data_IF_882471064318
#
_entry.id   IF_882471064318
#
_cell.length_a   1.000
_cell.length_b   1.000
_cell.length_c   1.000
_cell.angle_alpha   90.00
_cell.angle_beta   90.00
_cell.angle_gamma   90.00
#
_symmetry.space_group_name_H-M   'P 1'
#
loop_
_entity.id
_entity.type
_entity.pdbx_description
1 polymer ?
#
# COMPACT_ATOMS: atom_id res chain seq x y z
N UNK A 1 -4.53 3.13 14.07
CA UNK A 1 -5.03 1.69 14.30
C UNK A 1 -4.73 1.75 15.78
N UNK A 2 -3.54 1.37 16.12
CA UNK A 2 -2.39 1.39 17.57
C UNK A 2 -3.40 2.45 18.10
N UNK A 3 -3.53 3.66 17.78
CA UNK A 3 -3.86 4.98 17.81
C UNK A 3 -5.22 4.92 18.52
N UNK A 4 -6.07 3.93 17.79
CA UNK A 4 -7.52 3.92 17.90
C UNK A 4 -7.76 2.82 18.91
N UNK A 5 -7.07 2.01 19.40
CA UNK A 5 -7.40 0.98 20.11
C UNK A 5 -6.92 1.75 21.49
N UNK A 6 -6.16 2.48 21.91
CA UNK A 6 -5.68 3.57 22.82
C UNK A 6 -6.60 4.38 23.56
N UNK A 7 -7.27 5.30 22.37
CA UNK A 7 -8.17 6.36 22.19
C UNK A 7 -9.38 5.74 22.76
N UNK A 8 -9.68 4.78 22.42
CA UNK A 8 -11.11 3.54 22.48
C UNK A 8 -11.23 3.05 24.21
N UNK A 9 -10.10 2.54 24.56
CA UNK A 9 -9.75 2.11 26.22
C UNK A 9 -9.99 3.22 26.56
N UNK A 10 -9.48 4.26 26.49
CA UNK A 10 -8.94 5.44 27.38
C UNK A 10 -10.03 6.54 27.36
N UNK A 11 -11.48 5.78 26.67
CA UNK A 11 -12.85 6.24 26.77
C UNK A 11 -12.82 8.12 25.76
N UNK A 12 -11.81 7.94 25.50
CA UNK A 12 -11.59 9.41 24.74
C UNK A 12 -12.61 9.27 23.27
N UNK A 13 -12.39 8.10 22.51
CA UNK A 13 -12.99 8.02 21.26
C UNK A 13 -14.50 7.07 21.46
N UNK A 14 -14.94 7.07 20.91
CA UNK A 14 -16.47 5.57 20.93
C UNK A 14 -15.93 4.92 19.48
N UNK A 15 -16.28 3.84 19.96
CA UNK A 15 -16.01 2.93 18.71
C UNK A 15 -17.71 1.74 18.83
N UNK A 16 -17.73 1.31 17.27
CA UNK A 16 -18.74 0.23 17.35
C UNK A 16 -17.63 -1.13 17.35
N UNK A 17 -16.65 -1.00 16.62
CA UNK A 17 -15.86 -2.22 16.72
C UNK A 17 -15.36 -2.86 18.23
N UNK A 18 -15.68 -3.98 18.01
CA UNK A 18 -15.20 -5.30 18.93
C UNK A 18 -13.13 -4.82 19.16
N UNK A 19 -12.65 -4.42 19.95
CA UNK A 19 -11.20 -4.37 20.06
C UNK A 19 -10.42 -6.08 20.34
N UNK A 20 -11.52 -6.72 20.63
CA UNK A 20 -10.61 -7.83 21.85
C UNK A 20 -9.69 -8.54 20.93
N UNK A 21 -9.95 -8.82 19.74
CA UNK A 21 -8.69 -9.46 18.38
C UNK A 21 -7.67 -8.27 18.07
N UNK A 22 -8.01 -7.24 18.07
CA UNK A 22 -6.94 -6.17 17.46
C UNK A 22 -6.42 -6.06 18.84
N UNK A 23 -6.58 -5.71 20.44
CA UNK A 23 -5.51 -6.27 21.43
C UNK A 23 -5.14 -7.02 21.72
N UNK A 24 -5.47 -8.31 21.48
CA UNK A 24 -4.78 -9.18 21.65
C UNK A 24 -3.75 -9.44 20.73
N UNK A 25 -3.91 -9.04 19.85
CA UNK A 25 -2.91 -9.00 18.52
C UNK A 25 -1.16 -7.61 18.62
N UNK A 26 -2.05 -6.98 18.94
CA UNK A 26 -1.33 -5.67 19.45
C UNK A 26 0.06 -6.27 20.55
N UNK A 27 -1.06 -6.74 21.70
CA UNK A 27 -0.24 -6.75 22.92
C UNK A 27 0.52 -8.30 23.03
N UNK A 28 0.43 -9.15 22.51
CA UNK A 28 1.14 -10.37 21.76
C UNK A 28 2.22 -9.96 21.06
N UNK A 29 2.30 -9.06 20.13
CA UNK A 29 3.55 -8.66 19.27
C UNK A 29 4.38 -7.68 19.80
N UNK A 30 3.78 -6.88 20.77
CA UNK A 30 5.12 -6.37 21.84
C UNK A 30 5.13 -6.71 22.98
N UNK A 31 4.96 -7.57 22.89
CA UNK A 31 5.19 -8.44 24.58
C UNK A 31 5.13 -7.77 25.67
N UNK A 32 3.51 -7.26 25.82
CA UNK A 32 3.22 -6.40 26.95
C UNK A 32 1.81 -6.51 27.14
N UNK A 33 1.19 -6.05 28.48
CA UNK A 33 -0.20 -6.75 28.93
C UNK A 33 -1.08 -5.16 29.20
N UNK A 34 -0.36 -4.41 28.65
CA UNK A 34 -1.78 -2.61 28.80
C UNK A 34 -1.20 -2.20 28.06
N UNK A 35 -1.76 -0.89 27.83
CA UNK A 35 -1.50 0.22 27.00
C UNK A 35 -0.25 1.22 27.77
N UNK A 36 -0.01 1.21 28.61
CA UNK A 36 1.08 1.97 29.42
C UNK A 36 2.19 1.50 29.15
N UNK A 37 2.36 0.23 29.01
CA UNK A 37 3.60 -0.55 28.65
C UNK A 37 3.46 -0.58 27.12
N UNK A 38 2.88 -0.30 26.28
CA UNK A 38 2.77 0.78 24.72
C UNK A 38 3.39 1.54 24.61
N UNK A 39 3.17 2.81 25.48
CA UNK A 39 4.46 3.85 25.20
C UNK A 39 5.79 3.40 25.29
N UNK A 40 6.05 2.70 26.35
CA UNK A 40 8.05 2.51 25.58
C UNK A 40 8.30 2.23 24.74
N UNK A 41 7.52 1.91 23.82
CA UNK A 41 7.92 1.19 22.06
C UNK A 41 7.24 2.44 21.40
N UNK A 42 6.64 3.33 21.98
CA UNK A 42 6.68 4.76 21.46
C UNK A 42 7.13 6.24 21.52
N UNK A 43 7.98 5.98 22.50
CA UNK A 43 8.50 6.84 23.21
C UNK A 43 9.92 6.83 23.86
N UNK A 44 10.43 5.58 23.98
CA UNK A 44 11.74 5.22 24.33
C UNK A 44 12.55 4.28 23.55
N UNK A 45 11.61 3.43 22.91
CA UNK A 45 12.65 1.96 22.22
C UNK A 45 11.84 1.93 21.00
N UNK A 46 11.29 3.12 20.39
CA UNK A 46 10.90 3.31 18.97
C UNK A 46 11.50 2.52 17.93
N UNK A 47 11.15 1.42 17.22
CA UNK A 47 11.47 1.24 16.02
C UNK A 47 10.96 1.26 15.10
N UNK A 48 11.05 1.62 13.83
CA UNK A 48 10.25 1.75 13.34
C UNK A 48 9.61 0.37 12.12
N UNK A 49 10.72 -0.22 12.26
CA UNK A 49 10.61 -2.09 11.48
C UNK A 49 9.77 -2.58 12.65
N UNK A 50 10.05 -2.67 13.64
CA UNK A 50 8.84 -3.08 15.12
C UNK A 50 7.55 -3.03 14.67
N UNK A 51 7.52 -1.62 14.57
CA UNK A 51 5.93 -1.03 14.45
C UNK A 51 5.34 -0.86 13.30
N UNK A 52 5.88 -1.22 12.08
CA UNK A 52 5.93 -1.56 10.63
C UNK A 52 5.05 -2.97 10.57
N UNK A 53 6.17 -4.02 11.37
CA UNK A 53 6.14 -5.51 11.14
C UNK A 53 4.79 -6.10 11.77
N UNK A 54 3.90 -5.10 13.22
CA UNK A 54 2.61 -5.21 12.88
C UNK A 54 1.50 -5.68 11.82
N UNK A 55 1.67 -4.67 10.78
CA UNK A 55 1.06 -4.71 9.62
C UNK A 55 0.97 -6.29 9.42
N UNK A 56 1.85 -7.09 9.49
CA UNK A 56 1.74 -8.90 8.89
C UNK A 56 0.72 -9.45 9.55
N UNK A 57 0.60 -9.49 11.08
CA UNK A 57 -0.04 -10.03 11.80
C UNK A 57 -1.65 -9.30 12.03
N UNK A 58 -1.68 -8.19 11.58
CA UNK A 58 -3.24 -7.51 10.84
C UNK A 58 -3.34 -8.49 9.86
N UNK A 59 -2.46 -8.11 9.15
CA UNK A 59 -3.28 -9.31 7.41
C UNK A 59 -3.84 -10.20 7.84
N UNK A 60 -3.16 -11.23 8.61
CA UNK A 60 -3.80 -12.69 9.13
C UNK A 60 -5.41 -12.09 9.90
N UNK A 61 -5.38 -11.61 10.89
CA UNK A 61 -6.68 -11.00 11.53
C UNK A 61 -7.65 -10.39 10.20
N UNK A 62 -7.64 -9.78 9.50
CA UNK A 62 -8.21 -9.25 8.68
C UNK A 62 -8.44 -9.98 7.62
N UNK A 63 -7.86 -10.97 7.43
CA UNK A 63 -8.50 -12.37 6.55
C UNK A 63 -9.47 -13.16 7.55
N UNK A 64 -9.35 -13.84 8.58
CA UNK A 64 -9.86 -14.42 9.56
C UNK A 64 -11.43 -13.24 9.74
N UNK A 65 -11.56 -11.98 8.94
CA UNK A 65 -12.87 -11.40 9.69
C UNK A 65 -13.03 -10.56 10.34
N UNK A 66 -11.89 -9.86 11.40
CA UNK A 66 -11.62 -8.94 12.05
C UNK A 66 -12.28 -7.33 11.34
N UNK A 67 -13.19 -6.96 11.84
CA UNK A 67 -14.04 -5.74 11.25
C UNK A 67 -12.98 -4.34 10.95
N UNK A 68 -12.20 -4.19 12.21
CA UNK A 68 -11.51 -2.95 12.23
C UNK A 68 -10.14 -3.41 11.22
N UNK A 69 -9.72 -4.33 11.25
CA UNK A 69 -8.41 -4.80 10.67
C UNK A 69 -8.81 -4.35 9.18
N UNK A 70 -10.31 -5.08 8.80
CA UNK A 70 -10.59 -4.90 7.41
C UNK A 70 -10.41 -3.64 6.93
N UNK A 71 -11.34 -2.70 7.90
CA UNK A 71 -11.37 -1.11 7.57
C UNK A 71 -9.79 -0.24 7.48
N UNK A 72 -8.85 -0.73 7.85
CA UNK A 72 -7.66 -0.33 8.11
C UNK A 72 -7.24 -0.83 6.80
N UNK A 73 -7.26 -1.90 6.09
CA UNK A 73 -6.50 -2.30 4.75
C UNK A 73 -7.09 -1.85 4.03
N UNK A 74 -8.70 -1.37 4.24
CA UNK A 74 -9.67 -0.41 2.80
C UNK A 74 -9.42 0.63 2.58
N UNK A 75 -8.71 1.23 3.83
CA UNK A 75 -8.51 2.96 4.01
C UNK A 75 -6.92 3.01 3.57
N UNK A 76 -6.18 1.85 3.81
CA UNK A 76 -4.52 1.74 2.63
C UNK A 76 -5.24 1.87 1.35
N UNK A 77 -5.85 1.35 0.82
CA UNK A 77 -6.05 1.25 -0.20
C UNK A 77 -6.52 2.13 -1.10
N UNK A 78 -7.40 3.30 -0.11
CA UNK A 78 -8.18 4.54 -0.75
C UNK A 78 -6.75 5.23 -0.52
N UNK A 79 -5.77 5.16 0.37
CA UNK A 79 -4.74 6.24 0.59
C UNK A 79 -3.62 6.02 -0.61
N UNK A 80 -3.49 4.88 -1.22
CA UNK A 80 -2.84 4.10 -2.49
C UNK A 80 -3.61 4.94 -4.00
N UNK A 81 -5.08 4.91 -3.47
CA UNK A 81 -5.69 5.41 -5.03
C UNK A 81 -5.32 6.74 -5.13
N UNK A 82 -5.59 7.54 -3.77
CA UNK A 82 -5.05 8.86 -3.85
C UNK A 82 -3.59 9.41 -4.36
N UNK A 83 -2.48 8.93 -4.08
CA UNK A 83 -1.49 9.16 -4.77
C UNK A 83 -1.75 9.06 -6.60
N UNK A 84 -2.09 7.31 -6.30
CA UNK A 84 -2.25 7.75 -8.21
C UNK A 84 -3.17 8.39 -8.66
N UNK A 85 -4.52 8.49 -8.29
CA UNK A 85 -5.32 9.38 -8.99
C UNK A 85 -4.60 11.33 -8.96
N UNK A 86 -3.72 11.49 -7.96
CA UNK A 86 -2.81 12.71 -7.80
C UNK A 86 -1.90 12.64 -9.12
N UNK A 87 -1.55 11.77 -9.56
CA UNK A 87 0.04 11.41 -10.02
C UNK A 87 -0.38 11.47 -11.98
N UNK A 88 -2.04 11.04 -11.82
CA UNK A 88 -2.91 10.56 -12.96
C UNK A 88 -3.51 12.42 -13.36
N UNK A 89 -3.55 13.07 -12.30
CA UNK A 89 -3.96 14.14 -12.79
C UNK A 89 -2.98 15.04 -13.33
N UNK A 90 -1.54 15.36 -13.16
CA UNK A 90 -0.62 15.94 -13.57
C UNK A 90 0.05 15.44 -15.24
N UNK A 91 -0.48 13.90 -15.47
CA UNK A 91 -0.16 13.45 -16.70
C UNK A 91 -1.22 13.90 -17.27
N UNK A 92 -2.46 13.42 -17.26
CA UNK A 92 -3.78 14.02 -18.23
C UNK A 92 -3.30 15.62 -18.13
N UNK A 93 -2.48 16.65 -16.97
CA UNK A 93 -2.79 18.04 -17.58
C UNK A 93 -1.52 18.53 -18.70
N UNK A 94 -0.39 17.66 -18.39
CA UNK A 94 0.51 17.45 -19.52
C UNK A 94 0.43 16.98 -20.32
N UNK A 95 0.03 16.05 -20.62
CA UNK A 95 -0.03 15.02 -22.01
C UNK A 95 -1.00 15.70 -22.65
N UNK A 96 -1.14 16.07 -23.66
CA UNK A 96 -2.25 16.22 -25.20
C UNK A 96 -2.92 14.88 -25.20
N UNK A 97 -2.93 14.54 -24.45
CA UNK A 97 -3.64 13.02 -24.90
C UNK A 97 -4.32 11.89 -23.46
N UNK A 98 -5.61 12.30 -23.54
CA UNK A 98 -6.43 11.69 -22.84
C UNK A 98 -7.04 10.35 -22.35
N UNK A 99 -6.33 9.31 -23.46
CA UNK A 99 -6.97 8.26 -23.90
C UNK A 99 -5.88 7.05 -23.48
N UNK A 100 -4.28 7.24 -23.24
CA UNK A 100 -3.55 6.67 -22.80
C UNK A 100 -3.25 5.58 -21.92
N UNK A 101 -3.22 4.50 -22.14
CA UNK A 101 -3.07 3.42 -20.76
C UNK A 101 -1.77 3.82 -20.18
N UNK A 102 -2.17 3.01 -18.64
CA UNK A 102 -0.89 3.49 -17.78
C UNK A 102 -0.60 2.44 -16.95
N UNK A 103 0.26 2.63 -16.88
CA UNK A 103 1.46 1.28 -15.82
C UNK A 103 1.77 1.80 -14.54
N UNK A 104 1.25 0.90 -13.56
CA UNK A 104 1.67 1.64 -11.74
C UNK A 104 1.88 0.02 -11.33
N UNK A 105 3.75 0.72 -11.22
CA UNK A 105 4.46 -0.34 -10.74
C UNK A 105 4.23 -0.39 -9.00
N UNK A 106 3.80 -1.67 -8.61
CA UNK A 106 3.51 -1.53 -7.23
C UNK A 106 4.61 -2.03 -6.54
N UNK A 107 5.35 -1.60 -5.92
CA UNK A 107 6.92 -2.01 -4.46
C UNK A 107 6.49 -2.31 -3.75
N UNK A 108 6.70 -3.22 -2.36
CA UNK A 108 6.94 -2.84 -1.23
C UNK A 108 5.91 -4.09 -0.59
N UNK A 109 6.13 -4.84 0.33
CA UNK A 109 5.56 -5.72 0.93
C UNK A 109 3.96 -5.83 1.55
N UNK A 110 3.22 -4.95 1.32
CA UNK A 110 2.16 -3.79 1.48
C UNK A 110 1.46 -4.47 0.78
N UNK A 111 1.72 -4.83 -0.84
CA UNK A 111 1.23 -5.29 -2.05
C UNK A 111 1.11 -7.40 -1.64
N UNK A 112 1.97 -7.70 -0.52
CA UNK A 112 1.30 -9.17 -0.76
C UNK A 112 -0.18 -9.34 -0.21
N UNK A 113 -0.48 -8.35 0.24
CA UNK A 113 -2.17 -8.29 1.01
C UNK A 113 -2.80 -7.24 0.47
N UNK A 114 -2.60 -7.66 -1.33
CA UNK A 114 -3.53 -6.66 -2.20
C UNK A 114 -5.25 -7.28 -2.16
N UNK A 115 -5.45 -8.50 -1.41
CA UNK A 115 -6.33 -9.03 -1.22
C UNK A 115 -7.45 -8.21 -0.10
N UNK A 116 -6.89 -7.80 0.17
CA UNK A 116 -7.29 -6.94 1.56
C UNK A 116 -7.38 -5.42 1.12
N UNK A 117 -6.72 -4.96 0.52
CA UNK A 117 -6.46 -3.55 -0.25
C UNK A 117 -6.89 -2.96 -1.38
N UNK A 118 -7.50 -4.23 -2.27
CA UNK A 118 -8.04 -3.55 -4.29
C UNK A 118 -9.51 -3.34 -3.54
N UNK A 119 -10.38 -3.75 -2.73
CA UNK A 119 -11.57 -2.82 -2.52
C UNK A 119 -11.36 -1.49 -2.96
N UNK A 120 -11.12 -1.00 -1.19
CA UNK A 120 -10.49 0.44 -1.29
C UNK A 120 -9.96 1.28 -2.00
N UNK A 121 -8.92 0.61 -2.70
CA UNK A 121 -8.12 1.17 -4.04
C UNK A 121 -8.98 1.56 -5.43
N UNK A 122 -9.71 0.11 -5.70
CA UNK A 122 -10.83 0.07 -6.62
C UNK A 122 -12.14 1.16 -6.61
N UNK A 123 -12.62 0.84 -5.83
CA UNK A 123 -13.81 2.14 -4.71
C UNK A 123 -13.18 3.46 -5.27
N UNK A 124 -12.14 4.13 -5.05
CA UNK A 124 -11.77 5.40 -4.66
C UNK A 124 -11.44 6.00 -6.35
N UNK A 125 -10.69 5.03 -7.14
CA UNK A 125 -9.95 5.60 -8.35
C UNK A 125 -11.60 4.99 -9.38
N UNK A 126 -12.53 4.27 -9.13
CA UNK A 126 -13.99 4.45 -10.44
C UNK A 126 -13.73 6.23 -10.47
N UNK A 127 -14.05 6.05 -11.87
CA UNK A 127 -13.95 7.43 -12.31
C UNK A 127 -14.84 8.17 -11.94
N UNK A 128 -15.08 9.01 -11.85
CA UNK A 128 -16.87 10.11 -11.41
C UNK A 128 -16.98 10.49 -12.96
N UNK A 129 -18.31 10.65 -13.57
CA UNK A 129 -18.84 10.99 -14.32
C UNK A 129 -18.18 12.33 -15.24
N UNK A 130 -17.17 12.92 -14.62
CA UNK A 130 -16.74 14.59 -15.01
C UNK A 130 -15.12 14.16 -15.44
N UNK A 131 -14.61 12.50 -15.49
CA UNK A 131 -13.46 12.51 -15.48
C UNK A 131 -12.82 12.81 -16.42
N UNK A 132 -11.79 13.28 -16.49
CA UNK A 132 -11.53 13.90 -18.18
C UNK A 132 -10.34 12.56 -19.06
N UNK A 133 -10.38 11.75 -17.86
CA UNK A 133 -9.15 10.62 -18.66
C UNK A 133 -10.14 9.33 -18.88
N UNK A 134 -9.56 8.61 -19.78
CA UNK A 134 -10.43 7.84 -20.35
C UNK A 134 -9.78 6.31 -20.69
N UNK A 135 -8.33 6.53 -20.43
CA UNK A 135 -7.44 5.23 -20.29
C UNK A 135 -8.27 4.01 -19.23
N UNK A 136 -6.88 2.87 -19.79
CA UNK A 136 -6.69 2.11 -18.82
C UNK A 136 -6.23 2.03 -17.56
N UNK A 137 -5.65 1.30 -16.64
CA UNK A 137 -4.98 1.69 -15.68
C UNK A 137 -4.37 0.02 -15.25
N UNK A 138 -3.43 -0.40 -15.52
CA UNK A 138 -2.74 -1.52 -15.22
C UNK A 138 -1.57 -1.58 -14.21
N UNK A 139 -1.75 -2.56 -13.14
CA UNK A 139 -1.10 -2.74 -11.72
C UNK A 139 -0.20 -3.89 -12.24
N UNK A 140 0.70 -3.20 -12.07
CA UNK A 140 2.23 -4.48 -12.23
C UNK A 140 3.15 -4.63 -10.97
N UNK A 141 3.72 -5.95 -10.55
CA UNK A 141 4.74 -6.45 -10.09
C UNK A 141 6.01 -6.36 -10.53
N UNK A 142 7.13 -6.18 -10.20
CA UNK A 142 8.48 -6.77 -11.16
C UNK A 142 8.81 -7.57 -10.37
N UNK A 143 9.67 -8.86 -11.32
CA UNK A 143 9.85 -10.16 -11.06
C UNK A 143 11.58 -9.82 -10.47
N UNK A 144 11.79 -8.80 -10.96
CA UNK A 144 13.35 -8.61 -10.74
C UNK A 144 13.68 -7.50 -9.42
N UNK A 145 14.59 -7.64 -8.86
CA UNK A 145 15.22 -6.13 -7.57
C UNK A 145 15.24 -4.85 -8.66
N UNK A 146 15.24 -3.61 -7.99
CA UNK A 146 15.62 -2.73 -8.01
C UNK A 146 16.90 -2.13 -8.32
N UNK A 147 17.91 -3.25 -8.11
CA UNK A 147 18.92 -3.20 -8.19
C UNK A 147 19.78 -3.07 -9.64
N UNK A 148 18.47 -4.15 -10.51
CA UNK A 148 18.54 -4.23 -11.76
C UNK A 148 18.34 -2.98 -12.32
N UNK A 149 17.31 -1.96 -12.11
CA UNK A 149 17.20 -0.54 -12.47
C UNK A 149 18.70 -0.11 -12.42
N UNK A 150 19.10 0.26 -11.20
CA UNK A 150 20.19 1.17 -11.05
C UNK A 150 21.51 0.60 -11.73
N UNK A 151 21.46 -0.96 -11.93
CA UNK A 151 22.58 -0.61 -12.63
C UNK A 151 22.90 -0.85 -13.78
N UNK A 152 21.52 -0.41 -14.97
CA UNK A 152 21.04 -0.06 -16.07
C UNK A 152 21.26 1.80 -15.88
N UNK A 153 20.62 2.40 -15.17
CA UNK A 153 20.82 3.58 -14.82
C UNK A 153 22.45 4.15 -15.45
N UNK A 154 23.06 3.35 -14.73
CA UNK A 154 24.33 3.83 -14.38
C UNK A 154 25.38 3.51 -15.52
N UNK A 155 24.90 2.19 -16.76
CA UNK A 155 25.70 2.59 -17.61
C UNK A 155 25.33 3.39 -18.76
N UNK A 156 23.73 4.02 -18.64
CA UNK A 156 23.58 4.96 -19.62
C UNK A 156 24.17 6.73 -18.71
N UNK A 157 24.88 6.11 -17.66
CA UNK A 157 25.48 7.53 -17.23
C UNK A 157 27.23 7.36 -17.66
N UNK A 158 27.35 6.51 -18.09
CA UNK A 158 29.26 5.88 -18.68
C UNK A 158 29.01 5.09 -19.73
N UNK A 159 29.46 5.78 -20.90
CA UNK A 159 29.20 5.15 -22.02
C UNK A 159 30.14 3.94 -22.64
N UNK A 160 31.16 3.27 -21.39
CA UNK A 160 31.84 2.21 -21.68
C UNK A 160 31.46 0.83 -22.30
N UNK A 161 30.37 1.06 -21.24
CA UNK A 161 29.04 -0.32 -21.47
C UNK A 161 28.01 -0.21 -21.80
N UNK A 162 27.56 -1.67 -23.42
CA UNK A 162 26.25 -1.61 -23.33
C UNK A 162 25.45 -2.78 -22.71
N UNK A 163 24.36 -2.28 -22.16
CA UNK A 163 23.51 -3.05 -21.75
C UNK A 163 21.90 -3.65 -22.36
N UNK A 164 22.08 -4.68 -23.28
CA UNK A 164 20.80 -5.33 -24.11
C UNK A 164 19.65 -4.63 -23.79
N UNK A 165 18.74 -4.06 -24.46
CA UNK A 165 17.25 -3.28 -24.27
C UNK A 165 16.76 -4.80 -24.46
N UNK A 166 16.34 -5.60 -23.34
CA UNK A 166 15.29 -6.76 -22.83
C UNK A 166 13.89 -6.01 -23.47
N UNK A 167 13.52 -5.49 -24.79
CA UNK A 167 12.72 -4.79 -25.42
C UNK A 167 11.62 -5.77 -25.24
N UNK A 168 11.39 -7.09 -24.84
CA UNK A 168 10.56 -8.07 -25.05
C UNK A 168 10.19 -9.10 -23.54
N UNK A 169 10.99 -8.00 -22.71
CA UNK A 169 10.21 -8.80 -21.00
C UNK A 169 10.37 -7.56 -20.78
N UNK A 170 9.23 -6.37 -20.82
CA UNK A 170 8.98 -4.98 -20.20
C UNK A 170 9.17 -4.58 -18.66
N UNK A 171 8.54 -5.90 -18.34
CA UNK A 171 8.21 -6.29 -17.21
C UNK A 171 7.64 -8.02 -16.92
N UNK A 172 8.30 -8.68 -16.06
CA UNK A 172 7.61 -10.02 -15.89
C UNK A 172 6.58 -9.64 -15.00
N UNK A 173 5.37 -9.58 -15.63
CA UNK A 173 4.21 -9.01 -14.95
C UNK A 173 3.44 -10.44 -13.89
N UNK A 174 3.14 -9.81 -12.72
CA UNK A 174 1.51 -10.33 -12.40
C UNK A 174 0.80 -9.06 -12.46
N UNK A 175 -0.07 -9.26 -13.37
CA UNK A 175 -1.32 -8.08 -13.88
C UNK A 175 -2.63 -8.62 -12.90
N UNK A 176 -2.38 -7.76 -12.07
CA UNK A 176 -3.69 -7.53 -11.36
C UNK A 176 -4.63 -6.62 -12.15
N UNK A 177 -5.71 -6.84 -13.01
CA UNK A 177 -6.24 -6.30 -13.43
C UNK A 177 -7.47 -5.22 -13.31
N UNK A 178 -6.92 -3.84 -13.46
CA UNK A 178 -8.30 -2.86 -13.11
C UNK A 178 -8.78 -2.21 -14.50
N UNK A 179 -9.60 -3.02 -15.04
CA UNK A 179 -10.11 -2.93 -16.28
C UNK A 179 -11.51 -1.47 -15.77
N UNK A 180 -11.17 -0.44 -16.51
CA UNK A 180 -11.69 0.87 -16.28
C UNK A 180 -13.05 0.86 -17.68
#
# INVERSE_FOLDING_TARGET
MIEKLILSDDKIIDTTYNLDNVRRVIYAYFNVENNLELLQHFYTDFSKNKVAGLCEHFSRIARTGDPLAKDVFYDAGVQLAQHVRAALFYHVVDSMSRSQNLTVVCCGSVFKSWDLIKDGFIDFLKPSENSEWTGTLELVQLKHSAAYGAARLSVHSDSKVTIPTDSGVQFDKISFGVTF
#
